data_IF_507926791629
#
_entry.id   IF_507926791629
#
_cell.length_a   1.000
_cell.length_b   1.000
_cell.length_c   1.000
_cell.angle_alpha   90.00
_cell.angle_beta   90.00
_cell.angle_gamma   90.00
#
_symmetry.space_group_name_H-M   'P 1'
#
loop_
_entity.id
_entity.type
_entity.pdbx_description
1 polymer ?
#
# COMPACT_ATOMS: atom_id res chain seq x y z
N UNK A 1 -3.11 22.18 0.21
CA UNK A 1 -4.33 22.42 1.44
C UNK A 1 -4.49 20.49 1.74
N UNK A 2 -4.82 20.05 2.47
CA UNK A 2 -5.14 18.75 3.00
C UNK A 2 -5.92 17.86 2.75
N UNK A 3 -6.82 18.64 2.99
CA UNK A 3 -8.61 18.25 3.06
C UNK A 3 -9.01 18.04 1.27
N UNK A 4 -8.22 18.77 0.42
CA UNK A 4 -8.49 19.02 -0.97
C UNK A 4 -7.94 17.60 -1.51
N UNK A 5 -6.36 17.38 -1.26
CA UNK A 5 -5.65 16.11 -1.75
C UNK A 5 -6.40 14.68 -1.08
N UNK A 6 -6.89 14.73 0.38
CA UNK A 6 -7.81 13.33 1.28
C UNK A 6 -8.91 13.54 0.20
N UNK A 7 -9.92 14.50 0.11
CA UNK A 7 -10.90 14.26 -0.86
C UNK A 7 -10.81 13.63 -2.35
N UNK A 8 -9.72 13.87 -2.88
CA UNK A 8 -9.20 13.41 -4.20
C UNK A 8 -8.68 12.00 -4.07
N UNK A 9 -8.24 11.58 -3.27
CA UNK A 9 -8.05 10.45 -2.60
C UNK A 9 -9.21 9.62 -2.69
N UNK A 10 -10.10 10.30 -2.16
CA UNK A 10 -11.31 9.37 -1.66
C UNK A 10 -12.15 9.16 -3.03
N UNK A 11 -12.31 9.71 -4.14
CA UNK A 11 -12.81 10.07 -5.11
C UNK A 11 -12.42 9.03 -5.83
N UNK A 12 -10.96 8.79 -5.77
CA UNK A 12 -10.38 7.80 -6.83
C UNK A 12 -10.28 6.59 -6.30
N UNK A 13 -10.94 6.41 -5.20
CA UNK A 13 -10.83 4.82 -4.49
C UNK A 13 -12.19 4.79 -4.66
N UNK A 14 -13.24 5.32 -4.89
CA UNK A 14 -14.52 5.00 -4.92
C UNK A 14 -14.46 4.81 -6.74
N UNK A 15 -13.65 5.13 -7.47
CA UNK A 15 -13.94 5.51 -8.86
C UNK A 15 -13.52 3.93 -8.94
N UNK A 16 -12.39 3.97 -8.69
CA UNK A 16 -11.40 2.34 -8.55
C UNK A 16 -12.47 0.99 -8.23
N UNK A 17 -13.07 0.92 -7.27
CA UNK A 17 -13.98 0.07 -6.53
C UNK A 17 -15.03 0.33 -7.52
N UNK A 18 -15.45 1.11 -8.52
CA UNK A 18 -16.62 1.09 -9.41
C UNK A 18 -15.91 0.13 -10.43
N UNK A 19 -14.86 -0.15 -10.51
CA UNK A 19 -14.03 -0.04 -12.08
C UNK A 19 -13.85 -1.89 -11.59
N UNK A 20 -13.83 -2.10 -10.32
CA UNK A 20 -13.31 -3.40 -10.02
C UNK A 20 -14.54 -4.53 -10.26
N UNK A 21 -15.87 -3.17 -9.86
CA UNK A 21 -17.32 -4.01 -9.68
C UNK A 21 -18.15 -4.30 -11.15
N UNK A 22 -17.44 -3.28 -12.08
CA UNK A 22 -18.05 -3.60 -13.23
C UNK A 22 -17.25 -4.55 -14.04
N UNK A 23 -15.75 -4.56 -13.77
CA UNK A 23 -15.03 -5.88 -14.17
C UNK A 23 -14.53 -6.60 -13.38
N UNK A 24 -14.95 -7.48 -12.86
CA UNK A 24 -13.94 -8.03 -11.70
C UNK A 24 -12.77 -8.62 -12.21
N UNK A 25 -12.61 -9.57 -13.53
CA UNK A 25 -11.81 -10.33 -13.98
C UNK A 25 -10.75 -9.43 -14.85
N UNK A 26 -10.56 -8.00 -14.65
CA UNK A 26 -10.01 -7.39 -15.71
C UNK A 26 -8.43 -8.26 -14.91
N UNK A 27 -7.56 -7.90 -16.23
CA UNK A 27 -5.82 -8.06 -15.86
C UNK A 27 -5.42 -7.39 -15.48
N UNK A 28 -6.14 -5.70 -15.39
CA UNK A 28 -5.72 -4.81 -14.40
C UNK A 28 -6.03 -5.11 -12.78
N UNK A 29 -6.84 -5.90 -12.53
CA UNK A 29 -7.14 -5.76 -11.09
C UNK A 29 -6.49 -6.25 -10.12
N UNK A 30 -5.19 -6.63 -10.19
CA UNK A 30 -4.37 -6.64 -9.35
C UNK A 30 -3.62 -4.84 -8.84
N UNK A 31 -3.63 -4.28 -9.47
CA UNK A 31 -3.00 -2.98 -9.86
C UNK A 31 -4.05 -2.30 -9.33
N UNK A 32 -5.12 -2.18 -9.64
CA UNK A 32 -6.33 -1.66 -9.30
C UNK A 32 -6.32 -1.66 -7.31
N UNK A 33 -6.60 -2.99 -6.85
CA UNK A 33 -6.67 -3.45 -5.37
C UNK A 33 -5.27 -3.24 -4.59
N UNK A 34 -4.17 -3.17 -5.49
CA UNK A 34 -3.31 -2.24 -4.43
C UNK A 34 -3.25 -0.84 -4.51
N UNK A 35 -3.95 -0.02 -5.22
CA UNK A 35 -3.96 1.07 -6.04
C UNK A 35 -5.30 1.65 -4.26
N UNK A 36 -6.06 0.97 -4.30
CA UNK A 36 -7.15 1.45 -2.83
C UNK A 36 -6.51 1.04 -2.10
N UNK A 37 -5.49 0.11 -1.36
CA UNK A 37 -4.76 -0.47 -0.36
C UNK A 37 -4.05 0.97 0.09
N UNK A 38 -3.02 1.11 -1.12
CA UNK A 38 -2.87 2.43 -1.00
C UNK A 38 -3.20 3.93 -0.76
N UNK A 39 -4.18 3.87 -1.41
CA UNK A 39 -4.87 5.59 -1.18
C UNK A 39 -5.67 5.61 -0.27
N UNK A 40 -5.79 4.39 0.18
CA UNK A 40 -6.79 4.39 1.81
C UNK A 40 -5.41 4.30 2.72
N UNK A 41 -4.54 3.90 2.79
CA UNK A 41 -2.93 4.56 3.38
C UNK A 41 -2.79 5.89 3.61
N UNK A 42 -2.94 6.45 2.71
CA UNK A 42 -2.09 7.55 2.20
C UNK A 42 -3.93 8.74 3.16
N UNK A 43 -4.51 8.30 2.95
CA UNK A 43 -6.17 9.03 4.01
C UNK A 43 -6.17 8.60 5.44
N UNK A 44 -5.32 8.13 5.99
CA UNK A 44 -4.84 7.54 7.03
C UNK A 44 -5.93 6.89 7.27
N UNK A 45 -6.96 5.99 6.68
CA UNK A 45 -7.83 4.77 6.55
C UNK A 45 -7.48 3.05 6.82
N UNK A 46 -6.10 3.11 8.09
CA UNK A 46 -5.08 1.96 7.91
C UNK A 46 -6.27 0.59 8.40
N UNK A 47 -7.20 0.68 9.12
CA UNK A 47 -7.71 -0.82 8.80
C UNK A 47 -8.31 -1.31 7.48
N UNK A 48 -8.92 -0.04 7.01
CA UNK A 48 -9.70 -0.13 5.59
C UNK A 48 -8.74 -0.38 4.13
N UNK A 49 -7.36 0.38 4.86
CA UNK A 49 -5.79 -0.11 3.73
C UNK A 49 -5.87 -1.70 4.13
N UNK A 50 -5.46 -1.61 5.43
CA UNK A 50 -4.60 -3.35 5.54
C UNK A 50 -6.40 -4.83 5.09
N UNK A 51 -7.45 -4.15 5.35
CA UNK A 51 -8.45 -4.91 4.70
C UNK A 51 -8.67 -5.24 2.76
N UNK A 52 -8.47 -4.21 2.55
CA UNK A 52 -7.63 -3.91 0.99
C UNK A 52 -6.97 -4.81 0.43
N UNK A 53 -5.55 -4.65 1.12
CA UNK A 53 -4.07 -5.29 1.09
C UNK A 53 -4.55 -6.80 0.82
N UNK A 54 -5.36 -6.95 2.33
CA UNK A 54 -5.77 -8.27 2.28
C UNK A 54 -6.46 -8.84 1.07
N UNK A 55 -7.09 -8.42 0.43
CA UNK A 55 -8.05 -8.84 -0.65
C UNK A 55 -7.05 -8.71 -1.91
N UNK A 56 -6.41 -7.98 -1.97
CA UNK A 56 -5.28 -7.98 -2.91
C UNK A 56 -4.23 -9.22 -3.01
N UNK A 57 -4.15 -9.26 -1.54
CA UNK A 57 -3.12 -10.67 -1.66
C UNK A 57 -3.61 -11.98 -1.90
N UNK A 58 -4.93 -12.42 -1.55
CA UNK A 58 -5.89 -13.20 -1.57
C UNK A 58 -6.24 -13.40 -3.30
N UNK A 59 -6.18 -12.55 -3.99
CA UNK A 59 -6.05 -12.55 -5.17
C UNK A 59 -5.19 -12.86 -6.05
N UNK A 60 -3.55 -12.34 -5.60
CA UNK A 60 -2.80 -12.45 -6.20
C UNK A 60 -1.78 -12.28 -5.21
N UNK A 61 -1.40 -13.48 -4.69
CA UNK A 61 -0.25 -13.86 -3.18
C UNK A 61 0.94 -13.06 -3.71
N UNK A 62 1.65 -13.11 -5.03
CA UNK A 62 2.90 -12.94 -5.43
C UNK A 62 2.96 -11.36 -5.45
N UNK A 63 1.75 -10.95 -5.11
CA UNK A 63 2.95 -9.19 -5.45
C UNK A 63 3.07 -8.60 -4.07
N UNK A 64 4.17 -8.24 -4.06
CA UNK A 64 5.08 -7.54 -2.66
C UNK A 64 4.79 -6.10 -2.48
N UNK A 65 4.30 -5.68 -3.49
CA UNK A 65 3.53 -4.04 -2.83
C UNK A 65 2.43 -4.63 -1.90
N UNK A 66 1.45 -5.22 -2.42
CA UNK A 66 -0.06 -5.67 -1.40
C UNK A 66 0.59 -5.56 0.06
N UNK A 67 1.81 -6.11 0.07
CA UNK A 67 2.36 -7.08 1.42
C UNK A 67 3.12 -5.58 2.32
N UNK A 68 3.38 -4.93 1.56
CA UNK A 68 4.39 -3.57 1.97
C UNK A 68 3.19 -2.69 2.59
N UNK A 69 2.22 -2.36 1.92
CA UNK A 69 0.49 -1.64 2.00
C UNK A 69 0.31 -2.62 3.47
N UNK A 70 0.26 -3.12 3.82
CA UNK A 70 -0.10 -4.29 4.46
C UNK A 70 0.36 -4.18 5.85
N UNK A 71 1.74 -4.05 5.51
CA UNK A 71 2.91 -3.97 6.68
C UNK A 71 2.51 -2.84 7.10
N UNK A 72 2.62 -1.65 6.40
CA UNK A 72 2.76 -0.35 6.81
C UNK A 72 1.06 -0.03 7.42
N UNK A 73 0.53 -0.44 6.92
CA UNK A 73 -1.08 -0.34 7.75
C UNK A 73 -1.56 -0.71 9.17
N UNK A 74 -0.79 -2.04 8.97
CA UNK A 74 -0.52 -2.69 10.85
C UNK A 74 0.21 -2.11 11.36
N UNK A 75 1.31 -1.50 10.77
CA UNK A 75 2.24 -0.82 11.97
C UNK A 75 1.50 0.61 12.70
N UNK A 76 0.88 0.99 11.71
CA UNK A 76 0.15 2.26 11.85
C UNK A 76 -0.96 2.33 13.12
N UNK A 77 -1.92 1.06 12.98
CA UNK A 77 -2.61 0.51 14.04
C UNK A 77 -2.01 -0.36 15.37
N UNK A 78 -0.38 -0.41 15.24
CA UNK A 78 0.29 -0.99 16.37
C UNK A 78 -0.07 -2.79 16.83
N UNK A 79 -0.66 -2.94 15.62
CA UNK A 79 -0.69 -4.43 15.48
C UNK A 79 0.75 -5.23 14.95
N UNK A 80 1.57 -5.16 15.89
CA UNK A 80 3.64 -5.08 15.54
C UNK A 80 3.82 -6.80 15.19
N UNK A 81 2.99 -7.45 15.61
CA UNK A 81 3.40 -9.03 15.38
C UNK A 81 2.69 -9.36 13.51
N UNK A 82 1.40 -9.08 13.24
CA UNK A 82 1.09 -9.19 12.31
C UNK A 82 1.78 -8.15 11.75
N UNK A 83 1.91 -7.16 11.49
CA UNK A 83 2.88 -6.28 10.66
C UNK A 83 4.14 -6.72 10.54
N UNK A 84 4.90 -7.37 11.52
CA UNK A 84 6.11 -7.80 11.36
C UNK A 84 6.27 -9.00 10.65
N UNK A 85 5.14 -9.76 10.44
CA UNK A 85 5.01 -10.92 9.45
C UNK A 85 4.42 -10.77 7.72
N UNK A 86 4.18 -9.62 7.75
CA UNK A 86 3.68 -9.14 6.28
C UNK A 86 4.90 -8.29 5.99
N UNK A 87 5.60 -7.54 6.68
CA UNK A 87 6.99 -7.16 5.85
C UNK A 87 8.34 -8.39 5.80
N UNK A 88 8.26 -8.97 6.50
CA UNK A 88 8.66 -10.29 5.93
C UNK A 88 8.53 -10.90 4.76
N UNK A 89 7.12 -11.27 4.61
CA UNK A 89 7.02 -11.53 3.44
C UNK A 89 6.94 -10.55 2.29
N UNK A 90 7.01 -9.06 2.76
CA UNK A 90 7.67 -8.14 1.30
C UNK A 90 8.62 -8.64 0.87
N UNK A 91 9.52 -8.39 1.76
CA UNK A 91 11.02 -8.65 1.92
C UNK A 91 11.40 -9.72 0.78
N UNK A 92 10.77 -10.74 1.01
CA UNK A 92 10.93 -12.71 1.05
C UNK A 92 10.50 -12.54 -0.40
N UNK A 93 9.52 -12.02 -0.84
CA UNK A 93 9.02 -11.89 -2.37
C UNK A 93 9.86 -11.28 -3.22
N UNK A 94 10.37 -10.41 -3.22
CA UNK A 94 11.05 -9.07 -3.89
C UNK A 94 12.32 -8.19 -3.39
N UNK A 95 13.09 -8.84 -2.69
CA UNK A 95 14.16 -8.41 -1.58
C UNK A 95 14.70 -6.80 -2.57
N UNK A 96 15.33 -7.01 -3.83
CA UNK A 96 15.53 -5.79 -4.63
C UNK A 96 14.40 -5.03 -4.98
N UNK A 97 13.57 -5.42 -5.23
CA UNK A 97 12.45 -4.19 -5.19
C UNK A 97 12.13 -3.64 -4.04
N UNK A 98 12.06 -4.14 -2.83
CA UNK A 98 11.66 -3.63 -1.33
C UNK A 98 12.72 -2.93 -1.08
N UNK A 99 13.97 -3.06 -1.78
CA UNK A 99 15.39 -1.99 -1.23
C UNK A 99 15.44 -0.87 -1.96
N UNK A 100 14.93 -1.25 -3.30
CA UNK A 100 14.66 -0.13 -4.01
C UNK A 100 13.83 0.79 -3.67
N UNK A 101 12.84 0.66 -3.46
CA UNK A 101 11.29 1.24 -2.93
C UNK A 101 11.72 2.23 -1.61
N UNK A 102 12.84 1.31 -0.65
CA UNK A 102 12.77 1.84 0.64
C UNK A 102 13.94 3.16 0.60
N UNK A 103 15.05 2.71 -0.47
CA UNK A 103 15.80 4.07 -0.88
C UNK A 103 15.27 4.80 -1.81
N UNK A 104 13.89 4.95 -1.79
CA UNK A 104 13.36 5.93 -2.46
C UNK A 104 13.44 6.24 -3.82
N UNK A 105 14.22 5.04 -4.97
CA UNK A 105 14.42 5.25 -5.87
C UNK A 105 12.98 5.59 -7.02
N UNK A 106 11.94 4.83 -6.31
CA UNK A 106 10.63 5.17 -6.71
C UNK A 106 10.20 6.17 -7.35
N UNK A 107 10.69 7.25 -6.25
CA UNK A 107 10.24 8.63 -6.40
C UNK A 107 10.72 9.73 -7.96
N UNK A 108 11.99 8.80 -8.27
CA UNK A 108 12.71 8.92 -9.97
C UNK A 108 11.70 8.51 -10.81
N UNK A 109 11.01 7.31 -10.61
CA UNK A 109 10.58 6.87 -11.73
C UNK A 109 8.62 6.94 -11.91
N UNK A 110 8.59 7.43 -10.69
CA UNK A 110 7.27 7.83 -10.86
C UNK A 110 6.89 8.98 -10.49
N UNK A 111 7.09 10.51 -11.01
CA UNK A 111 6.87 11.28 -10.72
C UNK A 111 5.38 11.73 -9.99
N UNK A 112 4.56 11.01 -9.67
CA UNK A 112 3.30 11.50 -9.45
C UNK A 112 3.19 11.11 -7.96
N UNK A 113 4.09 10.03 -7.13
CA UNK A 113 4.16 9.82 -6.01
C UNK A 113 4.79 10.82 -5.30
N UNK A 114 4.09 11.40 -4.21
CA UNK A 114 4.69 12.49 -2.97
C UNK A 114 5.70 12.09 -2.54
N UNK A 115 6.96 12.91 -2.59
CA UNK A 115 8.03 11.99 -1.27
C UNK A 115 7.17 12.35 0.16
N UNK A 116 6.31 13.01 0.56
CA UNK A 116 5.45 12.57 1.43
C UNK A 116 4.74 11.76 1.97
N UNK A 117 4.03 10.57 0.81
CA UNK A 117 3.72 9.87 0.74
C UNK A 117 4.33 8.56 0.76
N UNK A 118 5.37 8.99 0.26
CA UNK A 118 6.55 7.63 0.59
C UNK A 118 7.35 7.90 2.42
N UNK A 119 7.49 8.88 2.20
CA UNK A 119 7.83 9.09 3.91
C UNK A 119 6.62 8.58 4.76
N UNK A 120 5.29 8.59 4.42
CA UNK A 120 4.02 8.24 5.31
C UNK A 120 4.19 6.67 5.36
N UNK A 121 4.46 5.65 4.17
CA UNK A 121 4.63 4.74 4.14
C UNK A 121 6.17 4.45 4.84
N UNK A 122 7.11 4.89 4.76
CA UNK A 122 8.25 4.26 5.50
C UNK A 122 7.95 4.59 6.73
N UNK A 123 7.29 5.46 7.51
CA UNK A 123 6.76 5.61 8.72
C UNK A 123 6.35 4.28 9.55
N UNK A 124 5.49 3.37 8.67
CA UNK A 124 4.25 2.38 8.78
C UNK A 124 5.48 1.67 8.83
N UNK A 125 6.70 1.12 7.58
CA UNK A 125 7.10 -0.02 7.79
C UNK A 125 8.36 0.11 9.04
N UNK A 126 8.79 1.28 9.49
CA UNK A 126 9.52 1.07 11.17
C UNK A 126 8.81 0.94 12.11
N UNK A 127 7.24 1.34 11.95
CA UNK A 127 6.81 0.78 13.39
C UNK A 127 6.31 -0.51 12.67
N UNK A 128 6.66 -1.07 11.72
CA UNK A 128 6.15 -3.18 11.16
C UNK A 128 7.53 -3.51 12.02
N UNK A 129 8.49 -3.02 12.36
CA UNK A 129 9.83 -3.55 13.06
C UNK A 129 11.10 -3.29 11.54
N UNK A 130 10.63 -2.63 10.61
CA UNK A 130 11.95 -2.58 9.63
C UNK A 130 13.02 -1.21 10.31
N UNK A 131 13.97 -1.86 10.12
CA UNK A 131 15.25 -1.30 10.83
C UNK A 131 16.08 -0.52 9.66
N UNK A 132 15.60 -0.84 8.56
CA UNK A 132 16.29 0.39 7.39
C UNK A 132 16.70 0.25 6.54
#
# INVERSE_FOLDING_TARGET
>A
MALTSSGRRKEGVAALKTCIRLDPRAPSLVYRLFQIAQALYYCHEYAAAAEAARQAIRSFPDCAGSYRVLAAALGQMGRTAEAKEALEKAIAIAPAVFDSYARGYVLERHPALRPEDHAHIMEGLRKAGWAG
#
